data_IF_513228844109
#
_entry.id   IF_513228844109
#
_cell.length_a   1.000
_cell.length_b   1.000
_cell.length_c   1.000
_cell.angle_alpha   90.00
_cell.angle_beta   90.00
_cell.angle_gamma   90.00
#
_symmetry.space_group_name_H-M   'P 1'
#
loop_
_entity.id
_entity.type
_entity.pdbx_description
1 polymer ?
#
# COMPACT_ATOMS: atom_id res chain seq x y z
N UNK A 1 14.58 1.20 18.18
CA UNK A 1 13.53 0.61 17.27
C UNK A 1 12.76 2.18 16.69
N UNK A 2 12.30 2.73 15.51
CA UNK A 2 11.83 3.62 15.48
C UNK A 2 10.44 4.08 15.57
N UNK A 3 9.57 5.05 16.16
CA UNK A 3 7.95 4.66 16.44
C UNK A 3 7.18 4.41 15.06
N UNK A 4 7.95 4.81 14.02
CA UNK A 4 7.64 4.39 12.50
C UNK A 4 7.32 2.85 12.67
N UNK A 5 8.67 2.37 12.79
CA UNK A 5 8.59 0.78 12.38
C UNK A 5 7.17 0.01 13.63
N UNK A 6 7.38 0.64 14.83
CA UNK A 6 6.68 -0.11 15.96
C UNK A 6 5.06 0.30 15.63
N UNK A 7 4.47 1.30 14.84
CA UNK A 7 3.31 1.78 14.55
C UNK A 7 3.17 0.57 13.66
N UNK A 8 4.06 0.66 12.28
CA UNK A 8 3.78 -0.84 11.19
C UNK A 8 3.53 -1.98 11.87
N UNK A 9 4.07 -2.47 12.63
CA UNK A 9 4.18 -3.88 12.95
C UNK A 9 2.81 -3.72 14.09
N UNK A 10 2.52 -2.95 14.97
CA UNK A 10 1.64 -2.68 15.63
C UNK A 10 0.08 -2.50 14.55
N UNK A 11 0.35 -2.04 13.82
CA UNK A 11 -1.06 -1.78 12.48
C UNK A 11 -0.94 -3.60 11.71
N UNK A 12 -0.01 -4.19 11.60
CA UNK A 12 -0.10 -5.41 10.46
C UNK A 12 -0.80 -6.07 11.79
N UNK A 13 -0.16 -6.46 12.87
CA UNK A 13 -0.39 -7.35 13.97
C UNK A 13 -2.12 -6.92 14.46
N UNK A 14 -2.88 -5.54 14.42
CA UNK A 14 -4.35 -5.45 14.94
C UNK A 14 -4.69 -5.59 13.44
N UNK A 15 -4.23 -5.56 12.21
CA UNK A 15 -5.44 -5.79 11.15
C UNK A 15 -5.56 -7.15 10.76
N UNK A 16 -4.38 -8.19 10.98
CA UNK A 16 -4.36 -8.95 11.12
C UNK A 16 -5.18 -10.02 11.73
N UNK A 17 -5.04 -9.83 13.12
CA UNK A 17 -5.71 -10.35 14.62
C UNK A 17 -7.35 -10.25 14.03
N UNK A 18 -7.70 -11.46 14.46
CA UNK A 18 -8.86 -11.52 14.80
C UNK A 18 -9.87 -11.01 16.15
N UNK A 19 -11.08 -10.96 16.35
CA UNK A 19 -11.49 -9.90 17.18
C UNK A 19 -11.02 -10.47 19.00
N UNK A 20 -10.79 -11.72 18.79
CA UNK A 20 -10.93 -12.86 19.90
C UNK A 20 -9.47 -12.65 20.56
N UNK A 21 -8.57 -12.68 19.09
CA UNK A 21 -7.69 -12.37 19.75
C UNK A 21 -6.75 -10.95 20.19
N UNK A 22 -7.77 -9.62 19.77
CA UNK A 22 -7.28 -8.22 19.88
C UNK A 22 -8.35 -8.53 21.49
N UNK A 23 -9.31 -9.21 21.72
CA UNK A 23 -10.29 -9.16 23.07
C UNK A 23 -9.30 -9.76 24.02
N UNK A 24 -8.27 -10.76 23.97
CA UNK A 24 -7.47 -11.22 24.60
C UNK A 24 -6.48 -10.84 25.18
N UNK A 25 -6.21 -9.71 24.34
CA UNK A 25 -5.16 -8.05 24.92
C UNK A 25 -5.69 -6.77 25.48
N UNK A 26 -6.92 -7.12 25.83
CA UNK A 26 -7.61 -5.78 26.37
C UNK A 26 -6.59 -5.32 27.26
N UNK A 27 -6.18 -5.38 28.17
CA UNK A 27 -5.17 -5.32 29.65
C UNK A 27 -4.50 -4.49 28.91
N UNK A 28 -3.91 -4.35 27.76
CA UNK A 28 -2.89 -3.68 26.91
C UNK A 28 -3.62 -2.22 26.43
N UNK A 29 -4.83 -2.39 26.30
CA UNK A 29 -5.94 -1.25 25.50
C UNK A 29 -5.43 0.44 26.24
N UNK A 30 -5.27 0.74 27.18
CA UNK A 30 -5.36 1.83 28.27
C UNK A 30 -3.24 2.33 27.21
N UNK A 31 -2.61 1.80 27.52
CA UNK A 31 -1.49 1.83 27.18
C UNK A 31 -1.32 2.10 25.12
N UNK A 32 -1.82 1.07 24.55
CA UNK A 32 -2.23 0.92 23.35
C UNK A 32 -2.80 2.61 22.46
N UNK A 33 -4.27 2.72 23.65
CA UNK A 33 -4.78 4.45 23.32
C UNK A 33 -3.90 4.75 23.06
N UNK A 34 -3.13 4.86 24.41
CA UNK A 34 -2.37 6.21 24.53
C UNK A 34 -1.39 6.69 23.63
N UNK A 35 -0.65 5.24 23.32
CA UNK A 35 0.57 5.61 21.94
C UNK A 35 -0.11 5.81 20.63
N UNK A 36 -1.41 5.62 20.60
CA UNK A 36 -2.08 6.03 19.16
C UNK A 36 -2.36 7.16 19.19
N UNK A 37 -3.01 8.06 20.28
CA UNK A 37 -3.41 9.18 19.99
C UNK A 37 -1.85 10.17 19.82
N UNK A 38 -0.87 9.70 21.09
CA UNK A 38 0.39 10.30 20.66
C UNK A 38 1.04 10.24 19.88
N UNK A 39 1.07 9.18 19.11
CA UNK A 39 1.30 8.89 17.50
C UNK A 39 0.74 9.83 16.66
N UNK A 40 -0.69 9.62 17.07
CA UNK A 40 -1.32 10.74 16.21
C UNK A 40 -1.19 12.33 15.94
N UNK A 41 -0.86 12.71 17.13
CA UNK A 41 -0.01 14.01 17.40
C UNK A 41 0.94 14.36 16.90
N UNK A 42 1.92 13.75 16.72
CA UNK A 42 3.42 13.76 16.04
C UNK A 42 3.26 13.18 15.00
N UNK A 43 2.53 12.47 14.23
CA UNK A 43 2.78 12.02 12.62
C UNK A 43 1.12 11.88 11.83
N UNK A 44 1.16 13.27 12.02
CA UNK A 44 -0.46 13.65 11.07
C UNK A 44 -0.55 12.71 9.40
N UNK A 45 0.59 12.50 9.10
CA UNK A 45 0.75 11.81 7.85
C UNK A 45 0.21 10.35 7.76
N UNK A 46 -0.23 9.70 8.66
CA UNK A 46 -0.62 8.22 9.11
C UNK A 46 -1.70 8.06 9.25
N UNK A 47 -2.71 9.67 9.27
CA UNK A 47 -3.87 9.57 9.57
C UNK A 47 -5.48 8.97 9.13
N UNK A 48 -4.89 7.98 7.96
CA UNK A 48 -5.33 7.25 7.36
C UNK A 48 -5.24 5.89 8.09
N UNK A 49 -4.10 5.62 8.43
CA UNK A 49 -4.10 4.08 8.20
C UNK A 49 -4.40 3.90 10.24
N UNK A 50 -3.81 5.13 11.13
CA UNK A 50 -4.49 5.39 12.50
C UNK A 50 -6.10 5.12 12.37
N UNK A 51 -6.54 5.95 11.82
CA UNK A 51 -8.19 5.67 12.03
C UNK A 51 -8.78 4.22 11.70
N UNK A 52 -8.15 3.37 10.74
CA UNK A 52 -8.57 2.61 10.12
C UNK A 52 -7.72 1.13 11.73
N UNK A 53 -6.96 1.43 11.89
CA UNK A 53 -6.60 0.70 13.51
C UNK A 53 -7.14 1.54 14.54
N UNK A 54 -8.09 2.30 15.35
CA UNK A 54 -9.03 2.60 15.69
C UNK A 54 -10.39 2.15 15.32
N UNK A 55 -11.11 1.94 14.32
CA UNK A 55 -11.96 1.20 14.15
C UNK A 55 -11.78 -0.36 14.08
N UNK A 56 -10.80 -1.34 13.97
CA UNK A 56 -10.59 -2.52 14.19
C UNK A 56 -10.82 -2.61 15.73
N UNK A 57 -10.39 -1.53 16.43
CA UNK A 57 -9.63 -1.57 17.80
C UNK A 57 -11.44 -1.55 18.36
N UNK A 58 -11.99 -0.57 18.03
CA UNK A 58 -13.53 -0.29 18.37
C UNK A 58 -14.72 -1.48 18.40
N UNK A 59 -14.08 -2.56 17.19
CA UNK A 59 -15.18 -3.50 17.22
C UNK A 59 -15.29 -4.68 18.51
N UNK A 60 -14.14 -4.23 19.32
CA UNK A 60 -13.78 -5.21 20.35
C UNK A 60 -14.47 -4.14 21.83
N UNK A 61 -15.72 -5.16 22.25
CA UNK A 61 -16.39 -4.26 23.31
C UNK A 61 -15.13 -4.26 24.59
N UNK A 62 -13.66 -5.20 24.74
CA UNK A 62 -13.64 -4.92 25.66
C UNK A 62 -12.36 -3.64 25.83
N UNK A 63 -12.17 -3.38 24.48
CA UNK A 63 -11.24 -1.83 24.01
C UNK A 63 -12.43 -1.06 24.01
N UNK A 64 -13.46 -1.20 23.86
CA UNK A 64 -14.22 0.32 24.00
C UNK A 64 -14.86 0.64 25.64
N UNK A 65 -14.86 -0.19 26.36
CA UNK A 65 -14.64 -0.65 27.56
C UNK A 65 -13.50 0.29 28.16
N UNK A 66 -12.45 -0.31 28.10
CA UNK A 66 -11.24 0.05 28.46
C UNK A 66 -11.16 1.91 28.14
N UNK A 67 -11.52 1.81 27.11
CA UNK A 67 -11.34 3.75 26.19
C UNK A 67 -12.59 4.13 27.53
N UNK A 68 -13.81 4.49 27.76
CA UNK A 68 -14.78 4.52 28.00
C UNK A 68 -13.68 5.29 29.83
N UNK A 69 -13.53 3.89 30.28
CA UNK A 69 -12.77 4.22 31.33
C UNK A 69 -12.03 4.92 31.76
N UNK A 70 -11.23 5.55 30.53
CA UNK A 70 -9.71 6.68 30.67
C UNK A 70 -10.00 7.91 29.97
N UNK A 71 -10.78 8.90 31.18
CA UNK A 71 -11.67 9.92 30.41
C UNK A 71 -10.06 10.48 29.67
N UNK A 72 -8.54 10.70 30.59
CA UNK A 72 -7.72 11.61 30.09
C UNK A 72 -7.60 10.89 28.62
N UNK A 73 -7.83 10.18 27.92
CA UNK A 73 -7.70 10.03 26.61
C UNK A 73 -8.53 10.70 25.76
N UNK A 74 -9.96 10.93 26.25
CA UNK A 74 -10.83 11.66 25.90
C UNK A 74 -10.21 12.93 25.97
N UNK A 75 -9.33 13.54 26.79
CA UNK A 75 -8.80 14.82 26.78
C UNK A 75 -7.81 14.94 25.33
N UNK A 76 -7.09 14.17 25.57
CA UNK A 76 -6.04 14.05 24.88
C UNK A 76 -6.61 13.80 23.33
N UNK A 77 -7.52 13.19 22.85
CA UNK A 77 -7.96 13.40 21.70
C UNK A 77 -7.98 14.76 21.58
N UNK A 78 -8.70 15.58 21.92
CA UNK A 78 -9.23 16.92 22.02
C UNK A 78 -8.03 17.60 21.54
N UNK A 79 -6.66 16.96 21.97
CA UNK A 79 -5.79 18.07 21.09
C UNK A 79 -5.17 17.52 19.81
N UNK A 80 -6.07 16.50 19.29
CA UNK A 80 -5.44 16.19 17.84
C UNK A 80 -6.10 17.47 16.67
N UNK A 81 -5.49 17.09 15.91
CA UNK A 81 -5.80 18.06 14.60
C UNK A 81 -7.42 18.15 14.48
N UNK A 82 -8.39 18.83 13.56
CA UNK A 82 -9.63 18.95 13.76
C UNK A 82 -9.98 18.20 12.85
N UNK A 83 -9.32 17.70 11.57
CA UNK A 83 -9.89 16.78 10.38
C UNK A 83 -9.86 15.41 11.13
N UNK A 84 -9.04 14.71 11.93
CA UNK A 84 -8.62 13.79 12.65
C UNK A 84 -9.84 13.14 13.62
N UNK A 85 -10.19 14.42 14.29
CA UNK A 85 -10.92 14.45 15.42
C UNK A 85 -12.65 14.10 14.42
N UNK A 86 -12.34 14.68 13.56
CA UNK A 86 -13.95 14.47 13.12
C UNK A 86 -13.90 13.17 11.94
N UNK A 87 -12.50 12.51 11.28
CA UNK A 87 -12.60 11.57 11.13
C UNK A 87 -12.95 10.41 12.10
N UNK A 88 -12.38 10.48 13.29
CA UNK A 88 -12.60 9.70 14.72
C UNK A 88 -14.14 9.35 14.50
N UNK A 89 -14.88 10.80 15.13
CA UNK A 89 -16.08 11.54 15.81
C UNK A 89 -17.04 10.73 14.69
N UNK A 90 -17.10 10.84 13.18
CA UNK A 90 -17.64 10.13 11.99
C UNK A 90 -17.91 8.42 12.44
N UNK A 91 -16.60 7.79 12.76
CA UNK A 91 -16.34 6.60 12.61
C UNK A 91 -17.35 5.65 13.73
N UNK A 92 -17.54 6.23 14.54
CA UNK A 92 -17.64 5.49 16.27
C UNK A 92 -18.55 6.95 17.44
N UNK A 93 -20.04 6.69 17.64
CA UNK A 93 -20.57 7.33 18.48
C UNK A 93 -20.10 7.71 19.75
N UNK A 94 -18.72 6.62 20.50
CA UNK A 94 -17.90 7.15 21.80
C UNK A 94 -17.31 7.73 21.42
N UNK A 95 -16.76 7.75 20.34
CA UNK A 95 -15.54 8.89 20.34
C UNK A 95 -16.27 10.79 19.90
N UNK A 96 -17.36 10.39 19.09
CA UNK A 96 -18.31 11.41 18.92
C UNK A 96 -18.49 12.27 20.36
N UNK A 97 -18.70 11.49 21.83
CA UNK A 97 -18.30 12.37 22.68
C UNK A 97 -17.19 12.82 23.03
N UNK A 98 -16.26 12.57 22.64
CA UNK A 98 -15.27 12.99 22.70
C UNK A 98 -14.48 13.98 22.03
N UNK A 99 -14.83 14.63 21.27
CA UNK A 99 -14.24 15.59 20.27
C UNK A 99 -14.72 16.85 20.25
N UNK A 100 -13.94 17.63 20.03
CA UNK A 100 -14.28 19.38 19.95
C UNK A 100 -15.46 19.45 19.47
N UNK A 101 -15.76 20.72 19.71
CA UNK A 101 -17.56 21.37 19.09
C UNK A 101 -16.84 21.91 18.01
N UNK A 102 -15.50 22.20 17.79
CA UNK A 102 -14.92 23.10 16.38
C UNK A 102 -14.71 22.01 15.13
N UNK A 103 -14.48 20.44 15.73
CA UNK A 103 -14.20 19.22 14.78
C UNK A 103 -15.48 18.92 14.59
N UNK A 104 -16.69 19.15 15.29
CA UNK A 104 -18.23 18.64 14.49
C UNK A 104 -18.50 19.18 13.22
N UNK A 105 -17.97 20.97 13.47
CA UNK A 105 -18.30 21.44 12.20
C UNK A 105 -17.74 21.03 10.87
N UNK A 106 -16.10 20.27 11.53
CA UNK A 106 -15.32 19.56 10.26
C UNK A 106 -16.22 18.52 9.49
N UNK A 107 -16.67 17.32 9.68
CA UNK A 107 -17.38 16.52 9.74
C UNK A 107 -17.90 16.33 8.16
N UNK A 108 -18.70 17.73 8.11
CA UNK A 108 -18.88 17.94 6.71
C UNK A 108 -18.38 17.93 5.63
N UNK A 109 -16.76 18.09 5.96
CA UNK A 109 -15.89 17.99 5.15
C UNK A 109 -14.85 17.02 5.27
N UNK A 110 -15.05 15.64 5.76
CA UNK A 110 -14.42 14.41 5.77
C UNK A 110 -14.31 13.94 4.41
N UNK A 111 -12.87 13.65 4.21
CA UNK A 111 -12.39 13.24 2.89
C UNK A 111 -13.18 11.80 2.83
N UNK A 112 -13.35 11.48 1.52
CA UNK A 112 -14.38 10.03 0.93
C UNK A 112 -13.56 8.95 1.13
N UNK A 113 -11.89 9.06 1.29
CA UNK A 113 -11.18 8.30 1.54
C UNK A 113 -11.28 7.48 3.19
N UNK A 114 -11.87 8.27 4.22
CA UNK A 114 -12.22 8.54 5.75
C UNK A 114 -13.76 8.10 6.16
N UNK A 115 -14.26 7.94 4.84
CA UNK A 115 -16.18 7.71 5.68
C UNK A 115 -15.67 6.04 6.17
N UNK A 116 -16.55 5.51 6.88
CA UNK A 116 -16.45 4.11 7.70
C UNK A 116 -16.63 2.93 6.35
N UNK A 117 -17.62 2.67 5.74
CA UNK A 117 -17.54 2.06 4.20
C UNK A 117 -16.21 2.18 3.59
N UNK A 118 -15.21 3.05 3.36
CA UNK A 118 -13.85 3.38 2.54
C UNK A 118 -12.74 2.72 3.43
N UNK A 119 -12.79 3.07 4.90
CA UNK A 119 -11.83 2.39 5.74
C UNK A 119 -12.10 1.12 6.08
N UNK A 120 -13.64 -0.13 6.14
CA UNK A 120 -13.25 -1.04 6.22
C UNK A 120 -13.14 -1.65 4.66
N UNK A 121 -13.45 -1.13 3.37
CA UNK A 121 -12.69 -1.41 2.09
C UNK A 121 -11.37 -1.48 2.05
N UNK A 122 -10.79 -0.55 2.35
CA UNK A 122 -9.39 -0.23 2.36
C UNK A 122 -8.43 -1.54 4.10
N UNK A 123 -9.35 -1.68 4.93
CA UNK A 123 -8.97 -2.88 5.70
C UNK A 123 -8.59 -4.44 4.98
N UNK A 124 -10.25 -4.47 4.51
CA UNK A 124 -10.27 -5.80 3.09
C UNK A 124 -9.34 -5.54 2.01
N UNK A 125 -9.19 -4.81 1.24
CA UNK A 125 -7.72 -4.86 0.31
C UNK A 125 -6.46 -5.14 0.65
N UNK A 126 -6.50 -4.20 2.30
CA UNK A 126 -4.98 -5.06 3.34
C UNK A 126 -4.41 -6.71 3.37
N UNK A 127 -5.97 -6.40 3.84
CA UNK A 127 -5.88 -8.19 4.14
C UNK A 127 -5.64 -9.15 2.93
N UNK A 128 -6.56 -9.14 1.86
CA UNK A 128 -6.49 -9.50 0.59
C UNK A 128 -4.57 -9.60 -0.25
N UNK A 129 -4.30 -8.37 -0.31
CA UNK A 129 -2.51 -7.78 0.08
C UNK A 129 -1.73 -8.96 0.46
N UNK A 130 -1.99 -9.05 1.87
CA UNK A 130 -1.03 -9.78 2.78
C UNK A 130 -1.94 -11.68 2.48
N UNK A 131 -2.49 -12.05 1.68
CA UNK A 131 -2.79 -13.26 1.42
C UNK A 131 -2.09 -13.87 0.72
N UNK A 132 -2.53 -12.77 -0.91
CA UNK A 132 -1.33 -13.15 -1.88
C UNK A 132 -0.20 -13.19 -1.41
N UNK A 133 0.95 -12.58 -0.85
CA UNK A 133 2.05 -12.03 -0.43
C UNK A 133 2.31 -13.44 0.29
N UNK A 134 1.61 -13.81 1.24
CA UNK A 134 1.79 -15.11 1.83
C UNK A 134 1.60 -16.22 1.21
N UNK A 135 1.00 -16.57 0.12
CA UNK A 135 0.94 -17.55 -0.79
C UNK A 135 1.95 -17.60 -2.50
N UNK A 136 2.50 -16.53 -2.82
CA UNK A 136 3.81 -16.27 -3.67
C UNK A 136 5.01 -16.69 -2.72
N UNK A 137 5.04 -15.97 -1.26
CA UNK A 137 6.36 -16.80 -0.64
C UNK A 137 6.27 -18.35 -0.01
N UNK A 138 5.21 -19.16 -0.67
CA UNK A 138 5.65 -20.45 0.07
C UNK A 138 5.68 -21.23 -1.45
N UNK A 139 5.88 -20.72 -2.59
CA UNK A 139 5.96 -21.45 -4.13
C UNK A 139 7.36 -22.14 -4.46
N UNK A 140 8.69 -21.65 -4.08
CA UNK A 140 10.35 -21.33 -4.11
C UNK A 140 11.21 -22.09 -3.33
N UNK A 141 10.19 -23.41 -2.93
CA UNK A 141 11.19 -24.60 -2.63
C UNK A 141 10.28 -25.86 -2.50
N UNK A 142 10.62 -26.21 -3.44
CA UNK A 142 10.77 -27.56 -4.30
C UNK A 142 11.41 -27.42 -5.82
N UNK A 143 12.53 -27.91 -5.71
CA UNK A 143 13.64 -27.85 -6.70
C UNK A 143 13.59 -28.72 -8.05
N UNK A 144 13.86 -28.20 -8.97
CA UNK A 144 14.05 -28.81 -10.16
C UNK A 144 15.93 -28.52 -10.09
N UNK A 145 16.62 -29.31 -10.14
CA UNK A 145 18.00 -29.55 -10.56
C UNK A 145 18.17 -29.63 -11.92
N UNK A 146 19.12 -28.69 -12.21
CA UNK A 146 19.45 -28.44 -13.44
C UNK A 146 20.36 -29.75 -14.12
N UNK A 147 19.76 -30.98 -15.45
CA UNK A 147 20.54 -31.71 -15.73
C UNK A 147 21.49 -30.48 -17.10
N UNK A 148 22.51 -30.10 -16.80
CA UNK A 148 23.60 -30.09 -18.15
C UNK A 148 23.54 -30.73 -19.28
N UNK A 149 22.91 -30.49 -20.70
CA UNK A 149 23.12 -31.49 -21.46
C UNK A 149 23.40 -30.74 -22.81
N UNK A 150 24.21 -30.29 -23.68
CA UNK A 150 24.48 -29.95 -24.82
C UNK A 150 23.57 -30.95 -25.75
N UNK A 151 23.46 -29.81 -26.78
CA UNK A 151 22.98 -31.05 -28.04
C UNK A 151 21.69 -31.27 -28.50
N UNK A 152 20.84 -30.72 -29.52
CA UNK A 152 20.68 -31.26 -31.13
C UNK A 152 20.08 -30.59 -31.88
N UNK A 153 20.19 -30.05 -33.35
CA UNK A 153 19.44 -29.85 -34.31
C UNK A 153 18.62 -30.06 -35.13
N UNK A 154 17.92 -29.34 -35.56
CA UNK A 154 16.98 -29.66 -36.87
C UNK A 154 15.63 -30.53 -36.77
N UNK A 155 14.51 -30.24 -37.49
CA UNK A 155 14.33 -30.35 -38.40
C UNK A 155 12.48 -29.70 -38.24
N UNK A 156 12.32 -29.06 -39.56
CA UNK A 156 11.43 -28.38 -40.27
C UNK A 156 9.82 -29.37 -40.27
N UNK A 157 8.90 -29.12 -40.06
CA UNK A 157 7.71 -29.31 -41.09
C UNK A 157 6.25 -28.39 -41.00
N UNK A 158 5.97 -28.05 -42.41
CA UNK A 158 5.16 -27.19 -42.31
C UNK A 158 3.59 -27.93 -42.65
N UNK A 159 2.57 -27.29 -41.90
CA UNK A 159 1.03 -27.72 -41.99
C UNK A 159 0.65 -26.11 -41.44
N UNK A 160 -0.43 -25.77 -42.34
CA UNK A 160 -1.32 -24.83 -42.44
C UNK A 160 -2.07 -24.89 -41.58
N UNK A 161 -2.32 -23.89 -40.68
CA UNK A 161 -3.59 -23.46 -39.80
C UNK A 161 -4.03 -21.97 -39.74
N UNK A 162 -4.51 -21.27 -40.66
CA UNK A 162 -5.33 -19.97 -40.29
C UNK A 162 -5.54 -19.67 -38.64
N UNK A 163 -4.70 -19.55 -38.21
CA UNK A 163 -5.23 -18.94 -36.51
C UNK A 163 -4.82 -17.41 -36.22
N UNK A 164 -5.67 -17.35 -35.94
CA UNK A 164 -5.81 -14.95 -35.72
C UNK A 164 -4.43 -15.27 -34.65
N UNK A 165 -3.20 -14.36 -35.55
CA UNK A 165 -2.32 -14.04 -34.16
C UNK A 165 -2.84 -13.18 -33.13
N UNK A 166 -2.86 -13.87 -31.94
CA UNK A 166 -3.20 -13.19 -31.17
C UNK A 166 -1.41 -12.99 -30.89
N UNK A 167 -0.77 -12.16 -31.06
CA UNK A 167 0.79 -12.04 -30.74
C UNK A 167 1.21 -12.00 -29.26
N UNK A 168 1.98 -13.46 -29.24
CA UNK A 168 2.39 -14.02 -27.88
C UNK A 168 3.44 -12.47 -27.11
N UNK A 169 3.38 -12.11 -26.15
CA UNK A 169 3.75 -11.00 -25.59
C UNK A 169 5.34 -11.27 -25.37
N UNK A 170 6.05 -10.89 -26.91
CA UNK A 170 7.16 -10.99 -26.70
C UNK A 170 7.88 -10.12 -25.66
N UNK A 171 8.73 -10.83 -24.89
CA UNK A 171 9.41 -10.24 -23.61
C UNK A 171 10.35 -9.31 -23.69
N UNK A 172 10.07 -8.04 -24.13
CA UNK A 172 10.88 -6.72 -24.44
C UNK A 172 12.03 -6.92 -23.22
N UNK A 173 13.35 -7.02 -23.58
CA UNK A 173 14.15 -6.47 -22.27
C UNK A 173 13.66 -5.53 -21.73
N UNK A 174 14.24 -5.04 -20.45
CA UNK A 174 13.97 -4.60 -19.66
C UNK A 174 14.53 -3.29 -19.84
N UNK A 175 15.79 -3.13 -20.41
CA UNK A 175 16.25 -1.71 -21.01
C UNK A 175 15.30 -1.62 -22.46
N UNK A 176 14.44 -2.20 -23.05
CA UNK A 176 14.03 -2.14 -23.84
C UNK A 176 12.26 -0.98 -23.47
N UNK A 177 12.30 -1.61 -22.77
CA UNK A 177 11.34 -1.22 -22.10
C UNK A 177 11.21 0.43 -21.43
N UNK A 178 12.66 0.54 -21.04
CA UNK A 178 13.16 1.84 -19.76
C UNK A 178 13.32 2.85 -21.27
N UNK A 179 14.23 2.64 -22.73
CA UNK A 179 14.19 3.10 -23.78
C UNK A 179 12.77 3.67 -24.41
N UNK A 180 11.57 2.72 -24.29
CA UNK A 180 10.56 3.14 -24.39
C UNK A 180 9.78 4.31 -23.95
N UNK A 181 10.14 4.22 -22.63
CA UNK A 181 9.60 5.15 -21.57
C UNK A 181 10.55 6.36 -21.61
N UNK A 182 11.55 6.50 -21.96
CA UNK A 182 12.76 7.46 -22.34
C UNK A 182 12.09 8.44 -23.61
N UNK A 183 11.89 7.72 -24.73
CA UNK A 183 11.52 8.23 -25.91
C UNK A 183 10.64 8.44 -26.10
N UNK A 184 9.77 8.24 -25.09
CA UNK A 184 7.59 8.80 -25.23
C UNK A 184 7.81 10.17 -24.22
N UNK A 185 8.92 10.41 -23.68
CA UNK A 185 8.51 11.45 -22.56
C UNK A 185 9.29 12.57 -23.28
N UNK A 186 10.49 12.22 -24.03
CA UNK A 186 11.22 13.02 -25.22
C UNK A 186 10.55 13.86 -25.86
N UNK A 187 9.63 12.47 -26.69
CA UNK A 187 8.44 13.12 -28.17
C UNK A 187 7.23 14.38 -27.41
N UNK A 188 7.48 14.36 -26.03
CA UNK A 188 6.74 15.56 -25.04
C UNK A 188 7.39 17.11 -24.66
N UNK A 189 7.39 17.56 -26.03
CA UNK A 189 8.13 18.68 -26.30
C UNK A 189 7.03 19.89 -26.40
N UNK A 190 6.26 19.67 -26.38
CA UNK A 190 5.16 21.10 -26.52
C UNK A 190 4.05 21.00 -24.89
N UNK A 191 3.36 21.95 -24.49
CA UNK A 191 1.77 21.95 -23.84
C UNK A 191 0.99 21.19 -24.47
N UNK A 192 0.46 21.06 -25.76
CA UNK A 192 -0.43 20.47 -26.23
C UNK A 192 -0.39 18.55 -25.61
N UNK A 193 0.86 18.25 -25.86
CA UNK A 193 1.13 17.11 -26.36
C UNK A 193 1.34 16.31 -24.65
N UNK A 194 2.06 17.86 -23.56
CA UNK A 194 1.88 17.37 -22.10
C UNK A 194 -0.07 16.72 -21.84
N UNK A 195 -0.59 17.83 -22.24
CA UNK A 195 -1.91 17.40 -21.80
C UNK A 195 -3.10 16.15 -22.31
N UNK A 196 -2.14 15.59 -23.41
CA UNK A 196 -2.95 14.48 -24.37
C UNK A 196 -2.40 13.40 -23.96
N UNK A 197 -1.22 13.84 -24.09
CA UNK A 197 0.13 12.23 -23.64
C UNK A 197 0.72 12.26 -22.75
N UNK A 198 1.06 13.29 -22.02
CA UNK A 198 2.19 13.40 -20.79
C UNK A 198 2.06 12.21 -19.32
N UNK A 199 0.36 11.81 -19.28
CA UNK A 199 0.04 10.69 -18.11
C UNK A 199 0.64 9.34 -18.57
N UNK A 200 0.12 9.01 -20.27
CA UNK A 200 0.56 7.99 -20.71
C UNK A 200 2.89 7.60 -20.87
N UNK A 201 2.98 8.68 -21.47
CA UNK A 201 5.10 8.99 -21.29
C UNK A 201 5.18 8.32 -19.67
N UNK A 202 4.63 9.07 -19.30
CA UNK A 202 5.24 9.04 -17.33
C UNK A 202 4.54 7.32 -17.09
N UNK A 203 3.48 6.91 -17.34
CA UNK A 203 3.18 4.81 -17.45
C UNK A 203 4.44 4.74 -17.77
N UNK A 204 4.84 4.48 -18.84
CA UNK A 204 5.70 3.86 -19.90
C UNK A 204 7.26 4.07 -18.76
N UNK A 205 7.64 5.66 -18.65
CA UNK A 205 8.68 5.96 -18.03
C UNK A 205 8.82 5.04 -16.82
N UNK A 206 7.45 5.35 -16.19
CA UNK A 206 7.76 4.61 -14.48
C UNK A 206 7.97 2.66 -14.91
N UNK A 207 7.20 1.71 -15.78
CA UNK A 207 6.86 0.85 -16.14
C UNK A 207 8.72 0.32 -16.39
N UNK A 208 9.16 1.29 -17.41
CA UNK A 208 10.62 1.39 -17.22
C UNK A 208 11.58 0.96 -16.07
N UNK A 209 11.56 2.17 -15.26
CA UNK A 209 12.19 1.57 -14.29
C UNK A 209 12.05 1.10 -13.04
N UNK A 210 10.62 0.31 -13.13
CA UNK A 210 10.69 -0.69 -12.17
C UNK A 210 11.26 -1.68 -12.78
N UNK A 211 10.85 -2.01 -14.00
CA UNK A 211 11.44 -3.47 -14.67
C UNK A 211 13.33 -3.33 -14.73
N UNK A 212 14.06 -2.27 -14.44
CA UNK A 212 15.33 -1.90 -14.68
C UNK A 212 15.88 -2.20 -13.17
N UNK A 213 14.97 -1.90 -12.07
CA UNK A 213 15.01 -2.09 -10.61
C UNK A 213 15.87 -2.95 -10.21
N UNK A 214 17.00 -2.97 -9.85
CA UNK A 214 18.26 -4.04 -9.14
C UNK A 214 18.46 -4.73 -10.62
N UNK A 215 19.08 -4.34 -12.00
CA UNK A 215 19.68 -4.49 -12.85
C UNK A 215 20.81 -3.96 -12.95
N UNK A 216 21.46 -3.36 -12.08
CA UNK A 216 22.19 -2.19 -12.10
C UNK A 216 23.62 -2.59 -13.30
N UNK A 217 23.77 -4.01 -13.24
CA UNK A 217 24.87 -4.40 -13.79
C UNK A 217 24.21 -4.02 -15.74
N UNK A 218 23.21 -3.97 -15.87
CA UNK A 218 22.72 -3.85 -17.41
C UNK A 218 23.43 -2.25 -18.16
N UNK A 219 23.66 -1.02 -16.55
CA UNK A 219 23.57 -0.18 -16.92
C UNK A 219 24.82 0.12 -16.69
N UNK A 220 25.75 -0.80 -16.39
CA UNK A 220 27.44 -0.97 -16.42
C UNK A 220 28.01 -1.08 -17.58
N UNK A 221 27.32 -1.93 -18.26
CA UNK A 221 27.68 -2.27 -19.77
C UNK A 221 27.37 -1.32 -21.01
N UNK A 222 26.33 -0.40 -20.71
CA UNK A 222 26.21 0.67 -21.96
C UNK A 222 26.58 1.78 -21.61
N UNK A 223 27.17 2.08 -20.27
CA UNK A 223 28.46 2.91 -19.88
C UNK A 223 29.75 2.61 -20.52
N UNK A 224 30.49 1.11 -20.48
CA UNK A 224 31.69 0.98 -21.09
C UNK A 224 31.67 0.83 -22.56
N UNK A 225 30.45 1.24 -23.69
CA UNK A 225 30.12 1.42 -24.39
C UNK A 225 30.00 2.57 -25.00
N UNK A 226 29.79 3.56 -24.13
CA UNK A 226 29.76 5.00 -24.66
C UNK A 226 31.30 6.11 -24.88
N UNK A 227 32.04 5.34 -24.80
CA UNK A 227 33.39 5.62 -25.47
C UNK A 227 33.79 5.50 -26.55
N UNK A 228 33.41 6.59 -27.67
CA UNK A 228 34.10 6.83 -28.57
C UNK A 228 32.99 8.48 -29.40
#
# INVERSE_FOLDING_TARGET
MSANNQFTDFKKQVLKASIDEIEAQVQHAPLMWDFLIEFAGKKSFYRSLIIQVFNKLMQVPGWVSAWESHPELHDKVKTLHEDLQSALGAQHEVLLKSIAPGALKSMASIRRDETAEEVRHAMEKERLIDVILEEEGESTTDGASVPDAFSTAHRVSEEDHEEKEEEEPHQSSPLAALQEGIDAAVAIDDATKMESGGLAALNKLRIGCIRCAGQEELFQQDVSHAHE
#
